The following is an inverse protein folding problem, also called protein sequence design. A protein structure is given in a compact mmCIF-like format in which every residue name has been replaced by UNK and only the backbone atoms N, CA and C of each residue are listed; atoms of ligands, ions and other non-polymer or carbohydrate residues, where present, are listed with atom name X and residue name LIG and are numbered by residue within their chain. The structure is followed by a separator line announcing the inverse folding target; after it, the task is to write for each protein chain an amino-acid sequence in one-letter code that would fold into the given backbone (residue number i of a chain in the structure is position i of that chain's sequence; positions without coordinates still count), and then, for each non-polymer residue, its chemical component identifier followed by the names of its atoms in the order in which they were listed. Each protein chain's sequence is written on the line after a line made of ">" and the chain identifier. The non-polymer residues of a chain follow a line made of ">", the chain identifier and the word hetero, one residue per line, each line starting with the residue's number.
data_IF_727436274117
#
_entry.id   IF_727436274117
#
_cell.length_a   1.000
_cell.length_b   1.000
_cell.length_c   1.000
_cell.angle_alpha   90.00
_cell.angle_beta   90.00
_cell.angle_gamma   90.00
#
_symmetry.space_group_name_H-M   'P 1'
#
loop_
_entity.id
_entity.type
_entity.pdbx_description
1 polymer ?
#
# COMPACT_ATOMS: atom_id res chain seq x y z
N UNK A 1 27.49 21.13 -20.10
CA UNK A 1 27.60 21.39 -18.65
C UNK A 1 27.02 22.42 -18.28
N UNK A 2 26.09 23.41 -19.31
CA UNK A 2 25.83 24.49 -19.32
C UNK A 2 24.82 24.68 -18.90
N UNK A 3 23.56 23.65 -19.51
CA UNK A 3 22.58 23.51 -19.18
C UNK A 3 21.30 23.02 -17.94
N UNK A 4 22.05 22.62 -17.21
CA UNK A 4 21.60 22.40 -15.83
C UNK A 4 21.09 23.13 -14.87
N UNK A 5 22.05 24.27 -14.65
CA UNK A 5 21.93 25.84 -13.98
C UNK A 5 21.09 26.17 -14.16
N UNK A 6 20.41 26.63 -15.11
CA UNK A 6 18.90 27.40 -15.08
C UNK A 6 17.85 26.24 -14.79
N UNK A 7 17.95 25.04 -14.82
CA UNK A 7 17.04 23.50 -14.33
C UNK A 7 16.88 24.16 -12.48
N UNK A 8 18.11 23.94 -12.71
CA UNK A 8 18.64 23.72 -10.88
C UNK A 8 18.26 24.91 -10.06
N UNK A 9 18.44 25.91 -10.92
CA UNK A 9 17.57 27.26 -10.22
C UNK A 9 16.28 27.68 -10.33
N UNK A 10 15.57 26.92 -11.49
CA UNK A 10 14.38 27.08 -11.77
C UNK A 10 13.38 25.98 -11.30
N UNK A 11 13.85 24.86 -10.24
CA UNK A 11 13.71 23.75 -9.36
C UNK A 11 13.68 24.47 -8.06
N UNK A 12 14.60 24.68 -7.36
CA UNK A 12 14.59 25.45 -6.06
C UNK A 12 14.35 26.70 -6.33
N UNK A 13 14.01 27.68 -7.17
CA UNK A 13 13.50 29.11 -7.05
C UNK A 13 12.60 29.22 -6.20
N UNK A 14 11.13 28.56 -6.10
CA UNK A 14 10.52 28.79 -4.47
C UNK A 14 10.02 27.02 -4.14
N UNK A 15 10.36 26.59 -2.74
CA UNK A 15 9.89 26.04 -2.43
C UNK A 15 9.60 26.01 -0.65
N UNK A 16 9.00 24.77 -0.43
CA UNK A 16 8.37 24.40 0.87
C UNK A 16 9.33 23.43 1.16
N UNK A 17 10.07 23.25 2.74
CA UNK A 17 10.75 22.53 3.04
C UNK A 17 10.40 22.19 4.32
N UNK A 18 10.35 20.85 4.84
CA UNK A 18 9.96 19.87 5.96
C UNK A 18 11.24 19.40 6.37
N UNK A 19 11.96 19.86 7.70
CA UNK A 19 12.93 18.82 8.02
C UNK A 19 12.72 18.52 9.55
N UNK A 20 13.36 17.37 9.89
CA UNK A 20 13.39 16.74 10.91
C UNK A 20 14.96 16.69 11.21
N UNK A 21 15.36 16.74 12.38
CA UNK A 21 16.45 16.64 13.39
C UNK A 21 16.45 15.57 15.00
N UNK A 22 16.61 14.47 14.65
CA UNK A 22 17.14 13.41 15.08
C UNK A 22 18.03 13.13 15.89
N UNK A 23 18.48 12.84 17.05
CA UNK A 23 19.52 12.05 17.67
C UNK A 23 20.33 13.23 18.88
N UNK A 24 21.88 13.52 18.96
CA UNK A 24 22.28 14.19 20.11
C UNK A 24 22.31 15.77 19.75
N UNK A 25 21.27 16.99 19.15
CA UNK A 25 20.96 17.56 19.25
C UNK A 25 19.86 18.39 19.87
N UNK A 26 20.35 19.50 20.33
CA UNK A 26 19.33 19.91 20.87
C UNK A 26 18.37 21.44 19.96
N UNK A 27 17.19 22.39 20.40
CA UNK A 27 16.30 22.74 20.04
C UNK A 27 17.57 23.86 19.57
N UNK A 28 18.28 24.39 20.07
CA UNK A 28 19.28 25.23 19.26
C UNK A 28 20.12 24.66 18.03
N UNK A 29 20.45 23.80 18.10
CA UNK A 29 21.24 23.01 16.46
C UNK A 29 19.81 22.87 15.55
N UNK A 30 18.48 22.28 16.15
CA UNK A 30 17.50 21.99 15.03
C UNK A 30 17.43 23.26 14.55
N UNK A 31 17.63 24.80 14.78
CA UNK A 31 17.42 25.91 14.96
C UNK A 31 18.39 26.69 13.49
N UNK A 32 19.60 25.96 14.04
CA UNK A 32 20.75 26.84 13.25
C UNK A 32 20.47 25.38 12.05
N UNK A 33 20.29 24.36 11.94
CA UNK A 33 20.04 23.93 10.73
C UNK A 33 19.10 24.50 9.54
N UNK A 34 17.95 24.38 10.40
CA UNK A 34 16.71 25.69 10.06
C UNK A 34 17.53 26.90 9.00
N UNK A 35 17.72 27.83 9.45
CA UNK A 35 18.66 28.83 9.53
C UNK A 35 19.59 28.58 8.22
N UNK A 36 20.25 27.48 7.99
CA UNK A 36 21.57 27.05 7.38
C UNK A 36 20.23 26.88 6.10
N UNK A 37 19.33 26.01 6.15
CA UNK A 37 18.42 25.59 5.25
C UNK A 37 17.64 26.56 4.55
N UNK A 38 17.06 27.84 5.08
CA UNK A 38 16.24 28.82 4.98
C UNK A 38 17.07 29.48 3.74
N UNK A 39 18.70 29.70 4.41
CA UNK A 39 19.11 30.89 3.94
C UNK A 39 19.55 30.40 2.81
N UNK A 40 19.74 28.99 2.04
CA UNK A 40 20.49 28.55 0.62
C UNK A 40 19.43 28.16 0.04
N UNK A 41 18.38 27.30 0.62
CA UNK A 41 17.47 26.72 -0.33
C UNK A 41 16.14 27.50 -0.32
N UNK A 42 15.43 28.30 0.61
CA UNK A 42 14.40 29.13 0.87
C UNK A 42 14.62 30.78 0.16
N UNK A 43 15.82 30.93 -0.84
CA UNK A 43 15.91 32.57 -0.94
C UNK A 43 14.67 33.74 -1.67
N UNK A 44 13.76 32.59 -2.01
CA UNK A 44 12.76 33.78 -2.48
C UNK A 44 11.35 33.17 -1.28
N UNK A 45 9.86 33.85 -2.00
CA UNK A 45 8.91 33.55 -1.34
C UNK A 45 8.57 32.01 -1.00
N UNK A 46 8.28 31.27 0.01
CA UNK A 46 8.42 29.85 -0.10
C UNK A 46 7.00 29.80 -0.98
N UNK A 47 6.54 28.21 -1.39
CA UNK A 47 5.55 27.89 -1.98
C UNK A 47 4.17 27.93 -0.74
N UNK A 48 3.35 28.44 -1.02
CA UNK A 48 2.09 28.56 -0.23
C UNK A 48 1.40 26.84 -0.52
N UNK A 49 0.44 26.57 0.38
CA UNK A 49 -0.12 25.57 0.68
C UNK A 49 -0.50 25.12 -0.75
N UNK A 50 -1.62 25.92 -1.17
CA UNK A 50 -2.38 26.11 -2.45
C UNK A 50 -1.49 26.03 -3.35
N UNK A 51 -0.08 25.98 -3.05
CA UNK A 51 1.06 26.14 -4.38
C UNK A 51 1.68 25.00 -4.16
N UNK A 52 1.15 24.17 -3.39
CA UNK A 52 1.95 22.70 -3.48
C UNK A 52 1.68 21.64 -4.95
N UNK A 53 2.29 20.86 -5.60
CA UNK A 53 1.87 19.53 -6.00
C UNK A 53 1.22 18.79 -5.23
N UNK A 54 0.24 18.87 -5.99
CA UNK A 54 -0.65 17.51 -5.28
C UNK A 54 -0.13 15.65 -5.52
N UNK A 55 0.48 15.12 -4.82
CA UNK A 55 0.68 13.65 -5.63
C UNK A 55 -0.49 12.88 -5.53
N UNK A 56 -0.46 12.47 -7.06
CA UNK A 56 -2.12 11.54 -6.92
C UNK A 56 -1.15 10.02 -7.04
N UNK A 57 -2.10 8.84 -6.97
CA UNK A 57 -2.18 8.09 -6.96
C UNK A 57 -2.70 7.60 -8.48
N UNK A 58 -2.73 6.73 -9.26
CA UNK A 58 -3.24 6.14 -10.76
C UNK A 58 -4.55 5.35 -9.78
N UNK A 59 -5.72 5.25 -9.97
CA UNK A 59 -7.04 3.97 -9.69
C UNK A 59 -6.86 3.14 -10.65
N UNK A 60 -5.95 2.05 -10.30
CA UNK A 60 -6.16 1.18 -11.00
C UNK A 60 -7.91 0.44 -12.00
N UNK A 61 -7.45 0.04 -12.87
CA UNK A 61 -9.32 -0.12 -13.30
C UNK A 61 -9.32 -1.14 -13.14
N UNK A 62 -11.08 -1.27 -13.14
CA UNK A 62 -11.86 -2.12 -13.25
C UNK A 62 -12.58 -2.90 -14.17
N UNK A 63 -13.28 -4.57 -14.29
CA UNK A 63 -13.57 -5.10 -15.43
C UNK A 63 -13.88 -4.21 -16.43
N UNK A 64 -14.65 -3.09 -16.64
CA UNK A 64 -15.74 -2.64 -16.92
C UNK A 64 -14.89 -1.23 -17.50
N UNK A 65 -13.80 -0.61 -16.83
CA UNK A 65 -13.20 0.24 -17.21
C UNK A 65 -11.78 -0.64 -18.41
N UNK A 66 -11.61 -1.61 -18.20
CA UNK A 66 -10.43 -2.32 -18.94
C UNK A 66 -11.43 -3.00 -20.38
N UNK A 67 -12.45 -3.70 -20.06
CA UNK A 67 -12.91 -3.56 -21.16
C UNK A 67 -13.74 -2.44 -22.37
N UNK A 68 -13.46 -1.14 -21.92
CA UNK A 68 -13.79 0.13 -22.42
C UNK A 68 -12.28 0.51 -22.85
N UNK A 69 -11.21 0.28 -22.04
CA UNK A 69 -9.73 0.86 -22.48
C UNK A 69 -9.29 0.19 -23.86
N UNK A 70 -9.64 -1.61 -24.37
CA UNK A 70 -9.06 -2.34 -25.03
C UNK A 70 -10.62 -2.49 -26.42
N UNK A 71 -11.36 -2.13 -25.71
CA UNK A 71 -13.04 -2.88 -26.85
C UNK A 71 -13.42 -3.78 -26.67
N UNK A 72 -12.83 -4.63 -25.53
CA UNK A 72 -12.98 -6.22 -25.50
C UNK A 72 -12.87 -6.66 -23.84
N UNK A 73 -13.33 -7.37 -23.38
CA UNK A 73 -13.34 -7.84 -22.17
C UNK A 73 -11.80 -8.32 -21.60
N UNK A 74 -11.53 -8.18 -20.45
CA UNK A 74 -10.46 -9.17 -20.10
C UNK A 74 -10.20 -10.30 -19.80
N UNK A 75 -8.88 -11.41 -20.07
CA UNK A 75 -9.16 -13.20 -20.18
C UNK A 75 -9.59 -13.18 -18.69
N UNK A 76 -8.91 -12.88 -17.60
CA UNK A 76 -9.20 -12.91 -16.65
C UNK A 76 -10.69 -12.29 -16.13
N UNK A 77 -11.48 -13.49 -15.21
CA UNK A 77 -12.55 -12.71 -14.31
C UNK A 77 -12.17 -12.52 -13.18
N UNK A 78 -11.18 -12.79 -12.94
CA UNK A 78 -10.78 -12.33 -11.47
C UNK A 78 -10.15 -11.03 -11.11
N UNK A 79 -8.69 -10.96 -12.50
CA UNK A 79 -7.96 -9.61 -12.42
C UNK A 79 -8.35 -9.12 -13.47
N UNK A 80 -8.78 -7.78 -13.38
CA UNK A 80 -8.90 -7.03 -14.30
C UNK A 80 -7.68 -6.62 -15.41
N UNK A 81 -6.09 -6.58 -14.68
CA UNK A 81 -5.53 -6.07 -15.41
C UNK A 81 -4.19 -7.16 -14.96
N UNK A 82 -3.23 -7.64 -16.03
CA UNK A 82 -2.32 -8.25 -15.82
C UNK A 82 -0.79 -7.54 -16.35
N UNK A 83 -0.36 -7.36 -15.51
CA UNK A 83 1.30 -6.90 -16.26
C UNK A 83 2.19 -8.03 -16.17
N UNK A 84 2.78 -8.32 -17.25
CA UNK A 84 3.83 -9.61 -17.55
C UNK A 84 5.17 -9.22 -18.07
N UNK A 85 6.22 -9.54 -17.45
CA UNK A 85 7.52 -9.73 -18.16
C UNK A 85 8.01 -11.01 -18.43
N UNK A 86 9.19 -11.05 -18.81
CA UNK A 86 10.37 -12.40 -18.64
C UNK A 86 11.42 -11.87 -17.99
N UNK A 87 12.19 -12.81 -16.86
CA UNK A 87 13.50 -12.22 -16.24
C UNK A 87 14.41 -11.73 -17.20
N UNK A 88 15.21 -11.11 -16.34
CA UNK A 88 16.41 -10.42 -17.96
C UNK A 88 17.51 -11.57 -17.66
N UNK A 89 17.74 -12.06 -16.34
CA UNK A 89 18.91 -13.13 -16.25
C UNK A 89 18.23 -14.34 -17.01
N UNK A 90 19.23 -14.65 -18.01
CA UNK A 90 18.92 -16.45 -18.61
C UNK A 90 19.16 -17.80 -17.53
N UNK A 91 20.11 -17.41 -16.28
CA UNK A 91 19.91 -18.33 -15.35
C UNK A 91 18.77 -18.26 -14.26
N UNK A 92 18.40 -16.92 -14.44
CA UNK A 92 17.16 -17.27 -13.23
C UNK A 92 15.81 -18.20 -13.39
N UNK A 93 15.98 -19.05 -12.48
CA UNK A 93 14.84 -20.28 -12.72
C UNK A 93 13.15 -19.80 -12.33
N UNK A 94 13.35 -18.72 -11.31
CA UNK A 94 12.07 -18.53 -10.22
C UNK A 94 11.28 -17.89 -11.55
N UNK A 95 9.98 -18.38 -11.37
CA UNK A 95 8.61 -17.48 -11.88
C UNK A 95 7.88 -16.66 -10.30
N UNK A 96 7.94 -15.46 -10.44
CA UNK A 96 7.48 -14.44 -9.34
C UNK A 96 5.71 -14.13 -10.36
N UNK A 97 5.16 -13.87 -9.08
CA UNK A 97 3.77 -13.51 -9.10
C UNK A 97 3.53 -12.36 -7.50
N UNK A 98 3.19 -11.13 -8.01
CA UNK A 98 2.08 -10.29 -7.06
C UNK A 98 0.88 -10.07 -7.46
N UNK A 99 0.28 -10.28 -6.49
CA UNK A 99 -1.59 -10.02 -6.60
C UNK A 99 -1.67 -9.03 -6.08
N UNK A 100 -2.07 -8.03 -6.48
CA UNK A 100 -2.35 -6.55 -5.81
C UNK A 100 -3.97 -6.46 -6.31
N UNK A 101 -4.85 -6.36 -4.96
CA UNK A 101 -6.26 -6.18 -4.93
C UNK A 101 -6.12 -5.07 -4.43
N UNK A 102 -6.70 -3.72 -5.10
CA UNK A 102 -6.68 -2.37 -4.08
C UNK A 102 -8.26 -2.09 -3.32
N UNK A 103 -7.86 -1.35 -2.20
CA UNK A 103 -8.68 -0.87 -1.82
C UNK A 103 -9.18 0.36 -2.12
N UNK A 104 -10.20 1.16 -1.47
CA UNK A 104 -9.85 2.69 -1.28
C UNK A 104 -9.00 3.10 -1.10
N UNK A 105 -8.71 4.51 -1.97
CA UNK A 105 -7.66 5.71 -0.87
C UNK A 105 -7.67 5.98 0.22
N UNK A 106 -6.57 6.21 1.12
CA UNK A 106 -6.27 6.87 2.46
C UNK A 106 -7.18 8.08 2.93
N UNK A 107 -7.50 8.83 1.95
CA UNK A 107 -9.02 9.58 1.42
C UNK A 107 -10.20 9.17 2.29
N UNK A 108 -9.75 8.10 1.35
CA UNK A 108 -11.59 7.40 1.50
C UNK A 108 -11.48 6.69 2.74
N UNK A 109 -10.30 5.53 3.12
CA UNK A 109 -10.19 4.57 4.08
C UNK A 109 -10.72 5.54 5.42
N UNK A 110 -10.16 6.76 5.54
CA UNK A 110 -9.59 7.55 7.34
C UNK A 110 -8.92 6.65 8.05
N UNK A 111 -9.23 6.99 9.25
CA UNK A 111 -8.27 6.19 9.93
C UNK A 111 -8.95 4.63 10.49
N UNK A 112 -9.73 4.82 10.47
CA UNK A 112 -10.67 3.51 10.78
C UNK A 112 -10.36 2.63 9.79
N UNK A 113 -10.71 2.73 8.15
CA UNK A 113 -10.57 1.49 7.20
C UNK A 113 -8.93 1.33 6.95
N UNK A 114 -8.05 2.58 7.44
CA UNK A 114 -6.36 2.05 7.57
C UNK A 114 -5.90 1.05 8.86
N UNK A 115 -6.27 1.65 9.41
CA UNK A 115 -6.10 0.96 10.82
C UNK A 115 -6.36 -1.14 10.53
N UNK A 116 -7.52 -1.33 10.03
CA UNK A 116 -8.08 -2.26 9.64
C UNK A 116 -7.49 -3.02 8.40
N UNK A 117 -7.13 -2.35 7.75
CA UNK A 117 -6.04 -2.80 6.77
C UNK A 117 -5.03 -3.42 7.46
N UNK A 118 -4.22 -2.84 8.52
CA UNK A 118 -3.35 -3.01 9.00
C UNK A 118 -3.45 -4.55 9.93
N UNK A 119 -4.48 -4.31 10.51
CA UNK A 119 -5.16 -5.66 11.03
C UNK A 119 -4.94 -6.80 10.23
N UNK A 120 -5.78 -6.80 8.67
CA UNK A 120 -5.91 -7.61 8.57
C UNK A 120 -4.53 -7.74 7.45
N UNK A 121 -3.62 -7.21 7.39
CA UNK A 121 -2.31 -7.11 6.54
C UNK A 121 -1.69 -8.21 7.57
N UNK A 122 -1.43 -7.88 9.10
CA UNK A 122 -0.76 -8.95 9.73
C UNK A 122 -1.12 -10.23 10.45
N UNK A 123 -2.81 -10.16 10.11
CA UNK A 123 -3.21 -11.85 10.19
C UNK A 123 -3.28 -12.25 8.43
N UNK A 124 -3.20 -11.83 7.78
CA UNK A 124 -3.10 -12.12 6.60
C UNK A 124 -1.63 -12.97 6.43
N UNK A 125 -0.27 -12.07 6.86
CA UNK A 125 0.77 -12.98 7.01
C UNK A 125 0.89 -14.30 7.17
N UNK A 126 0.45 -14.53 8.66
CA UNK A 126 0.66 -16.13 8.98
C UNK A 126 -0.30 -16.93 8.21
N UNK A 127 -1.71 -16.30 7.66
CA UNK A 127 -2.17 -17.73 7.15
C UNK A 127 -1.71 -17.76 5.28
N UNK A 128 -1.38 -16.81 5.05
CA UNK A 128 -0.59 -16.73 3.43
C UNK A 128 0.65 -17.98 3.71
N UNK A 129 1.58 -17.50 4.42
CA UNK A 129 3.08 -18.57 4.91
C UNK A 129 2.20 -20.03 5.04
N UNK A 130 1.23 -19.92 6.41
CA UNK A 130 0.72 -21.51 6.48
C UNK A 130 0.26 -22.25 5.41
N UNK A 131 -0.71 -21.72 4.61
CA UNK A 131 -1.26 -22.19 3.17
C UNK A 131 -0.60 -22.41 2.30
N UNK A 132 0.02 -21.40 1.65
CA UNK A 132 0.85 -21.42 0.34
C UNK A 132 1.90 -21.98 0.80
N UNK A 133 3.06 -21.34 1.16
CA UNK A 133 3.99 -21.93 1.48
C UNK A 133 4.49 -23.71 2.37
N UNK A 134 3.80 -23.53 3.65
CA UNK A 134 4.44 -24.74 4.16
C UNK A 134 3.14 -25.97 3.50
N UNK A 135 1.68 -25.80 3.25
CA UNK A 135 1.25 -26.94 3.36
C UNK A 135 0.95 -26.85 1.58
N UNK A 136 0.85 -26.13 1.10
CA UNK A 136 0.99 -26.21 -1.04
C UNK A 136 2.12 -26.06 -1.83
N UNK A 137 3.40 -25.44 -0.44
CA UNK A 137 4.87 -25.74 -0.73
C UNK A 137 4.75 -24.94 -2.35
N UNK A 138 4.11 -23.72 -2.59
CA UNK A 138 4.07 -23.20 -3.90
C UNK A 138 5.57 -22.63 -4.26
N UNK A 139 6.65 -22.00 -2.83
CA UNK A 139 7.38 -21.50 -3.39
C UNK A 139 8.56 -21.34 -1.63
N UNK A 140 9.66 -20.88 -2.03
CA UNK A 140 10.08 -20.48 -0.74
C UNK A 140 10.19 -19.22 -0.52
N UNK A 141 9.97 -18.14 -0.83
CA UNK A 141 9.06 -16.61 -1.47
C UNK A 141 7.81 -16.46 -1.02
N UNK A 142 6.91 -16.38 0.07
CA UNK A 142 5.35 -16.41 0.07
C UNK A 142 5.06 -14.98 1.38
N UNK A 143 4.39 -14.08 0.51
CA UNK A 143 4.00 -12.87 2.21
C UNK A 143 2.95 -12.35 1.54
N UNK A 144 1.94 -12.41 2.38
CA UNK A 144 0.73 -11.28 2.20
C UNK A 144 1.21 -10.05 2.85
N UNK A 145 0.88 -8.81 2.72
CA UNK A 145 1.28 -7.50 2.84
C UNK A 145 0.12 -6.32 2.53
N UNK A 146 0.00 -5.37 3.62
CA UNK A 146 -0.38 -4.40 3.22
C UNK A 146 0.76 -3.32 1.74
N UNK A 147 0.38 -2.66 0.93
CA UNK A 147 1.16 -1.70 0.34
C UNK A 147 0.54 -0.42 0.18
N UNK A 148 1.22 0.62 0.72
CA UNK A 148 0.91 2.08 0.64
C UNK A 148 2.09 2.46 -0.63
N UNK A 149 1.00 3.53 -1.73
CA UNK A 149 1.28 4.38 -2.45
C UNK A 149 1.67 6.02 -1.86
N UNK A 150 2.85 6.59 -2.41
CA UNK A 150 2.73 7.74 -2.34
C UNK A 150 1.65 8.45 -3.15
N UNK A 151 0.68 9.42 -2.84
CA UNK A 151 -0.10 9.20 -3.57
C UNK A 151 -1.70 8.87 -2.52
N UNK A 152 -1.81 8.17 -2.02
CA UNK A 152 -3.03 7.84 -1.06
C UNK A 152 -3.48 6.20 -1.57
N UNK A 153 -2.86 5.78 -2.32
CA UNK A 153 -3.33 4.68 -3.11
C UNK A 153 -3.14 3.31 -1.93
N UNK A 154 -3.78 2.42 -1.76
CA UNK A 154 -3.69 1.64 -1.15
C UNK A 154 -4.27 -0.33 -1.79
N UNK A 155 -3.39 -1.00 -1.23
CA UNK A 155 -3.58 -2.50 -1.74
C UNK A 155 -3.19 -3.62 -1.07
N UNK A 156 -4.22 -4.47 -0.58
CA UNK A 156 -3.95 -5.85 -0.02
C UNK A 156 -3.27 -6.84 -1.15
N UNK A 157 -1.87 -7.17 -0.60
CA UNK A 157 -0.64 -7.99 -1.98
C UNK A 157 -0.56 -9.47 -1.43
N UNK A 158 -0.60 -10.03 -2.36
CA UNK A 158 0.03 -11.07 -2.22
C UNK A 158 1.52 -11.63 -2.88
N UNK A 159 2.22 -11.99 -2.72
CA UNK A 159 3.74 -12.54 -3.58
C UNK A 159 3.83 -13.47 -3.18
N UNK A 160 4.29 -14.71 -4.27
CA UNK A 160 4.65 -15.74 -4.57
C UNK A 160 6.02 -15.88 -5.45
N UNK A 161 7.11 -16.27 -4.71
CA UNK A 161 8.38 -16.94 -5.74
C UNK A 161 8.52 -18.11 -5.89
N UNK A 162 8.58 -18.80 -6.66
CA UNK A 162 8.50 -20.32 -7.42
C UNK A 162 9.55 -20.73 -8.39
N UNK A 163 10.20 -21.80 -8.12
CA UNK A 163 10.65 -22.65 -9.18
C UNK A 163 10.14 -23.70 -10.00
N UNK A 164 8.90 -23.93 -9.68
CA UNK A 164 8.57 -24.93 -9.75
C UNK A 164 6.74 -24.39 -10.64
N UNK A 165 6.13 -23.95 -10.27
CA UNK A 165 4.71 -23.30 -10.49
C UNK A 165 4.69 -21.92 -11.18
N UNK A 166 3.78 -22.14 -12.23
CA UNK A 166 4.09 -20.99 -13.55
C UNK A 166 2.88 -19.99 -13.06
N UNK A 167 3.24 -18.68 -12.84
CA UNK A 167 2.65 -17.15 -12.89
C UNK A 167 0.93 -17.27 -12.80
N UNK A 168 0.40 -17.87 -13.73
CA UNK A 168 -0.75 -18.18 -13.98
C UNK A 168 -1.70 -19.26 -12.92
N UNK A 169 -0.77 -20.41 -12.23
CA UNK A 169 -1.03 -21.31 -11.70
C UNK A 169 -1.11 -20.71 -10.24
N UNK A 170 0.28 -19.95 -10.03
CA UNK A 170 0.32 -18.98 -8.72
C UNK A 170 -1.08 -18.16 -8.29
N UNK A 171 -1.25 -17.65 -9.36
CA UNK A 171 -2.46 -16.53 -9.30
C UNK A 171 -4.22 -16.98 -9.06
N UNK A 172 -3.89 -18.21 -9.50
CA UNK A 172 -5.63 -19.21 -9.10
C UNK A 172 -5.27 -19.53 -7.75
N UNK A 173 -3.95 -20.18 -7.59
CA UNK A 173 -4.18 -20.59 -5.60
C UNK A 173 -3.95 -19.70 -4.81
N UNK A 174 -3.51 -18.14 -5.46
CA UNK A 174 -3.55 -17.05 -4.75
C UNK A 174 -4.91 -16.42 -4.20
N UNK A 175 -5.73 -16.34 -5.54
CA UNK A 175 -7.02 -16.48 -5.44
C UNK A 175 -7.76 -16.96 -4.75
N UNK A 176 -7.86 -18.27 -4.87
CA UNK A 176 -7.88 -19.42 -3.63
C UNK A 176 -8.17 -19.21 -1.97
N UNK A 177 -6.96 -18.89 -2.03
CA UNK A 177 -6.36 -18.21 -0.83
C UNK A 177 -6.84 -17.45 -0.35
N UNK A 178 -6.97 -16.41 -0.95
CA UNK A 178 -7.87 -14.82 -0.60
C UNK A 178 -9.40 -15.36 -0.27
N UNK A 179 -9.87 -16.27 -0.91
CA UNK A 179 -11.79 -17.14 -0.45
C UNK A 179 -11.39 -17.71 0.74
N UNK A 180 -10.20 -18.32 0.73
CA UNK A 180 -10.20 -18.98 2.22
C UNK A 180 -9.69 -18.13 3.57
N UNK A 181 -8.96 -17.30 3.30
CA UNK A 181 -8.49 -16.68 4.21
C UNK A 181 -10.16 -15.72 5.09
N UNK A 182 -11.04 -15.10 4.19
CA UNK A 182 -12.29 -14.63 4.58
C UNK A 182 -12.92 -15.58 4.90
N UNK A 183 -12.66 -17.07 5.23
CA UNK A 183 -13.50 -18.13 5.83
C UNK A 183 -12.70 -18.30 7.37
N UNK A 184 -11.13 -18.34 7.25
CA UNK A 184 -10.66 -18.16 8.20
C UNK A 184 -10.78 -17.33 9.38
N UNK A 185 -11.23 -16.04 8.96
CA UNK A 185 -11.63 -14.85 9.69
C UNK A 185 -13.01 -15.18 10.27
N UNK A 186 -13.76 -15.48 9.55
CA UNK A 186 -15.13 -15.96 9.86
C UNK A 186 -15.29 -16.77 10.85
N UNK A 187 -14.72 -18.26 11.00
CA UNK A 187 -14.72 -18.99 11.77
C UNK A 187 -13.80 -18.71 13.09
N UNK A 188 -13.24 -17.75 12.73
CA UNK A 188 -12.27 -17.53 14.27
C UNK A 188 -12.68 -16.94 15.34
N UNK A 189 -12.80 -17.26 16.68
CA UNK A 189 -13.44 -17.05 17.73
C UNK A 189 -12.88 -15.41 18.05
N UNK A 190 -14.32 -15.08 18.94
CA UNK A 190 -14.03 -13.86 19.41
C UNK A 190 -12.74 -13.67 20.13
N UNK A 191 -12.41 -14.35 21.27
CA UNK A 191 -11.17 -14.38 22.06
C UNK A 191 -10.15 -14.27 21.04
N UNK A 192 -9.97 -15.29 20.54
CA UNK A 192 -8.89 -15.37 19.36
C UNK A 192 -8.49 -13.81 18.39
N UNK A 193 -9.58 -13.38 17.88
CA UNK A 193 -9.64 -12.36 17.24
C UNK A 193 -9.31 -11.00 17.93
N UNK A 194 -9.53 -10.94 19.28
CA UNK A 194 -8.96 -9.95 20.26
C UNK A 194 -7.70 -10.18 20.81
N UNK A 195 -6.90 -10.90 20.52
CA UNK A 195 -5.71 -11.36 20.99
C UNK A 195 -4.93 -11.25 19.55
N UNK A 196 -4.99 -11.18 18.29
CA UNK A 196 -4.63 -11.16 17.16
C UNK A 196 -4.78 -9.23 16.83
N UNK A 197 -6.15 -8.33 17.03
CA UNK A 197 -5.86 -6.88 17.22
C UNK A 197 -5.12 -6.48 18.12
N UNK A 198 -5.07 -6.92 19.36
CA UNK A 198 -4.38 -6.43 20.68
C UNK A 198 -2.49 -6.68 20.10
N UNK A 199 -2.24 -7.62 19.71
CA UNK A 199 -1.06 -8.31 19.49
C UNK A 199 -0.44 -7.28 18.23
N UNK A 200 -1.75 -6.55 17.15
CA UNK A 200 -1.19 -5.74 16.02
C UNK A 200 -0.78 -4.44 16.89
N UNK A 201 -2.40 -3.82 18.03
CA UNK A 201 -1.72 -2.74 18.30
C UNK A 201 -0.82 -2.66 19.32
N UNK A 202 -0.29 -3.79 20.22
CA UNK A 202 1.15 -3.55 20.81
C UNK A 202 2.58 -3.50 19.89
N UNK A 203 2.32 -4.26 18.51
CA UNK A 203 3.60 -3.77 17.37
C UNK A 203 3.20 -2.43 17.26
N UNK A 204 2.36 -1.53 17.24
CA UNK A 204 2.21 -0.45 16.59
C UNK A 204 2.67 0.65 17.76
N UNK A 205 2.88 0.27 18.50
CA UNK A 205 2.93 1.19 19.99
C UNK A 205 4.44 0.55 20.60
N UNK A 206 4.98 -0.49 19.73
CA UNK A 206 6.67 -0.51 19.94
C UNK A 206 7.19 0.45 19.63
N UNK A 207 8.53 0.80 20.67
CA UNK A 207 9.20 2.01 20.74
C UNK A 207 10.15 1.82 19.83
N UNK A 208 10.49 2.74 18.87
CA UNK A 208 11.98 2.48 18.03
C UNK A 208 13.20 2.90 19.06
N UNK A 209 13.99 1.62 19.14
CA UNK A 209 15.09 1.52 19.78
C UNK A 209 16.45 1.75 19.34
N UNK A 210 16.33 2.22 17.98
CA UNK A 210 17.53 2.94 16.44
C UNK A 210 17.53 3.87 16.21
N UNK A 211 18.10 4.99 16.75
CA UNK A 211 17.97 6.37 15.47
C UNK A 211 17.62 6.31 14.34
N UNK A 212 17.95 5.35 14.01
CA UNK A 212 17.29 5.06 12.40
C UNK A 212 15.88 4.61 12.19
N UNK A 213 15.91 3.68 13.03
CA UNK A 213 14.23 3.58 13.47
C UNK A 213 13.31 4.53 13.38
N UNK A 214 13.41 5.37 14.49
CA UNK A 214 12.93 6.64 14.92
C UNK A 214 12.87 7.90 13.72
N UNK A 215 14.08 7.95 12.81
CA UNK A 215 14.15 8.59 11.65
C UNK A 215 13.37 8.32 10.83
N UNK A 216 12.66 6.87 10.64
CA UNK A 216 12.22 6.33 9.19
C UNK A 216 10.70 6.39 9.66
N UNK A 217 10.35 6.35 11.27
CA UNK A 217 9.16 6.43 12.01
C UNK A 217 8.46 8.25 11.56
N UNK A 218 9.31 8.94 11.87
CA UNK A 218 9.17 9.86 11.69
C UNK A 218 9.43 10.71 10.25
N UNK A 219 9.98 9.66 9.83
CA UNK A 219 10.03 10.77 8.19
C UNK A 219 8.59 9.35 7.41
N UNK A 220 8.40 8.77 7.82
CA UNK A 220 7.03 8.11 7.65
C UNK A 220 5.79 8.98 7.87
N UNK A 221 5.66 9.58 8.76
CA UNK A 221 4.83 10.51 9.57
C UNK A 221 4.76 11.76 8.38
N UNK A 222 6.04 11.87 8.06
CA UNK A 222 6.15 13.23 7.05
C UNK A 222 5.28 12.67 5.60
N UNK A 223 5.30 11.70 4.81
CA UNK A 223 5.55 11.37 3.64
C UNK A 223 4.21 10.70 3.82
N UNK A 224 3.30 10.55 4.97
CA UNK A 224 2.24 10.05 4.95
C UNK A 224 1.20 10.89 4.33
N UNK A 225 0.09 10.27 3.45
CA UNK A 225 -0.75 10.82 3.02
C UNK A 225 -2.21 10.61 3.47
N UNK A 226 -2.23 10.28 4.71
CA UNK A 226 -3.47 10.25 5.56
C UNK A 226 -4.15 11.32 5.83
N UNK A 227 -5.90 11.34 5.25
CA UNK A 227 -6.50 12.79 5.14
C UNK A 227 -6.93 13.18 6.37
N UNK A 228 -5.94 14.32 6.81
CA UNK A 228 -7.03 15.36 7.82
C UNK A 228 -6.54 16.43 7.42
N UNK A 229 -7.36 17.43 7.48
CA UNK A 229 -7.40 18.88 7.31
C UNK A 229 -6.51 19.62 7.69
N UNK A 230 -6.37 20.16 8.87
CA UNK A 230 -5.67 20.73 9.07
C UNK A 230 -3.57 19.82 9.73
N UNK A 231 -3.96 18.59 9.25
CA UNK A 231 -2.64 17.75 9.23
C UNK A 231 -1.70 17.98 8.40
N UNK A 232 -2.30 18.09 7.37
CA UNK A 232 -1.29 18.46 6.11
C UNK A 232 -0.24 19.64 6.09
N UNK A 233 -0.94 20.74 7.05
CA UNK A 233 -0.05 21.79 7.56
C UNK A 233 1.21 21.71 8.63
N UNK A 234 0.68 20.68 9.18
CA UNK A 234 1.59 19.97 10.41
C UNK A 234 1.68 18.75 10.49
N UNK A 235 2.68 17.91 9.94
CA UNK A 235 2.48 16.34 10.36
C UNK A 235 2.43 16.51 12.13
N UNK A 236 1.10 15.62 12.39
CA UNK A 236 0.93 15.50 13.53
C UNK A 236 1.54 13.87 13.80
N UNK A 237 2.04 14.03 14.37
CA UNK A 237 3.10 11.96 14.58
C UNK A 237 2.34 11.42 15.92
N UNK A 238 0.73 11.20 15.12
CA UNK A 238 -0.35 10.51 16.11
C UNK A 238 -0.54 9.57 15.43
N UNK A 239 -0.61 9.30 14.12
CA UNK A 239 -1.54 8.34 13.31
C UNK A 239 -1.18 7.07 14.03
N UNK A 240 0.18 6.16 14.68
CA UNK A 240 0.08 5.18 14.68
C UNK A 240 -0.50 5.03 16.38
N UNK A 241 -1.22 6.22 17.21
CA UNK A 241 -1.49 5.89 17.83
C UNK A 241 -2.67 5.94 17.71
N UNK A 242 -3.44 6.58 16.94
CA UNK A 242 -4.70 6.69 16.45
C UNK A 242 -5.34 5.12 15.88
N UNK A 243 -4.32 4.49 15.38
CA UNK A 243 -4.50 3.25 14.77
C UNK A 243 -4.63 2.02 15.94
N UNK A 244 -3.88 2.39 16.84
CA UNK A 244 -3.91 1.67 17.97
C UNK A 244 -4.93 1.62 19.05
N UNK A 245 -5.53 3.07 18.91
CA UNK A 245 -6.55 3.56 19.84
C UNK A 245 -8.48 2.75 18.87
N UNK A 246 -8.27 3.01 17.83
CA UNK A 246 -9.01 2.10 16.74
C UNK A 246 -9.26 0.65 16.90
N UNK A 247 -8.03 0.19 17.33
CA UNK A 247 -7.92 -1.60 17.49
C UNK A 247 -8.23 -1.93 19.40
N UNK A 248 -8.42 -0.73 19.99
CA UNK A 248 -8.39 -0.69 21.19
C UNK A 248 -9.70 -1.16 21.38
N UNK A 249 -10.37 -2.52 22.53
CA UNK A 249 -11.45 -2.76 22.77
C UNK A 249 -12.13 -2.17 24.41
N UNK A 250 -13.46 -2.19 24.23
CA UNK A 250 -13.99 -1.15 25.57
C UNK A 250 -13.43 -1.56 27.11
N UNK A 251 -12.73 -2.93 27.17
CA UNK A 251 -12.50 -3.10 28.30
C UNK A 251 -10.99 -2.92 28.99
N UNK A 252 -10.39 -1.85 28.00
CA UNK A 252 -8.86 -1.90 28.68
C UNK A 252 -9.13 0.08 29.58
N UNK A 253 -9.52 -0.39 30.97
CA UNK A 253 -10.18 1.28 31.44
C UNK A 253 -8.90 2.13 31.42
N UNK A 254 -7.44 1.61 30.89
CA UNK A 254 -6.56 2.84 31.02
C UNK A 254 -6.74 3.44 29.33
N UNK A 255 -7.43 3.26 28.51
CA UNK A 255 -7.46 4.41 27.18
C UNK A 255 -9.02 5.27 27.50
N UNK A 256 -8.46 6.64 27.80
CA UNK A 256 -8.78 7.56 28.00
C UNK A 256 -9.59 8.62 26.95
N UNK A 257 -9.65 7.84 25.80
CA UNK A 257 -9.77 8.16 24.30
C UNK A 257 -11.56 8.10 23.85
N UNK A 258 -12.04 9.54 23.72
CA UNK A 258 -13.58 9.71 23.03
C UNK A 258 -13.47 9.08 21.49
N UNK A 259 -12.36 8.18 21.44
CA UNK A 259 -11.94 7.92 19.46
C UNK A 259 -12.30 6.43 19.83
N UNK A 260 -12.44 5.72 20.49
CA UNK A 260 -13.07 3.94 20.66
C UNK A 260 -14.34 3.70 19.53
N UNK A 261 -13.94 3.03 18.47
CA UNK A 261 -14.93 3.24 17.55
C UNK A 261 -15.47 1.09 17.41
N UNK A 262 -15.28 0.65 18.48
CA UNK A 262 -15.29 -0.94 18.56
C UNK A 262 -15.63 -0.50 19.96
N UNK A 263 -16.90 -1.62 20.37
CA UNK A 263 -17.60 -2.05 21.46
C UNK A 263 -16.60 -3.79 22.05
N UNK A 264 -16.54 -4.64 21.11
CA UNK A 264 -16.23 -5.89 20.88
C UNK A 264 -15.49 -6.49 20.32
N UNK A 265 -15.04 -7.74 20.00
CA UNK A 265 -14.15 -8.19 19.12
C UNK A 265 -15.08 -8.44 18.17
N UNK A 266 -16.17 -9.14 18.55
CA UNK A 266 -17.57 -9.15 17.70
C UNK A 266 -17.53 -8.60 16.51
N UNK A 267 -18.22 -6.90 17.20
CA UNK A 267 -18.19 -5.31 16.13
C UNK A 267 -16.78 -5.29 15.43
N UNK A 268 -15.58 -5.49 16.17
CA UNK A 268 -14.29 -5.06 14.95
C UNK A 268 -14.53 -6.14 13.93
N UNK A 269 -14.89 -7.47 14.33
CA UNK A 269 -14.46 -8.73 13.58
C UNK A 269 -15.71 -8.94 12.17
N UNK A 270 -16.50 -8.25 12.89
CA UNK A 270 -17.60 -7.39 11.98
C UNK A 270 -17.26 -6.67 10.63
N UNK A 271 -16.73 -5.79 11.10
CA UNK A 271 -16.62 -4.93 10.88
C UNK A 271 -15.10 -5.00 9.45
N UNK A 272 -14.14 -5.86 10.01
CA UNK A 272 -13.17 -6.38 9.07
C UNK A 272 -13.85 -7.71 8.24
N UNK A 273 -14.77 -7.96 8.29
CA UNK A 273 -15.31 -9.01 7.73
C UNK A 273 -16.34 -8.46 6.21
N UNK A 274 -16.89 -7.04 6.64
CA UNK A 274 -17.61 -6.39 5.57
C UNK A 274 -16.86 -5.58 4.66
N UNK A 275 -15.11 -5.09 5.21
CA UNK A 275 -14.43 -4.82 4.62
C UNK A 275 -13.68 -5.71 3.67
N UNK A 276 -13.24 -6.23 4.12
CA UNK A 276 -13.21 -7.87 3.26
C UNK A 276 -13.72 -8.15 2.22
N UNK A 277 -14.83 -7.85 2.03
CA UNK A 277 -16.26 -8.32 1.05
C UNK A 277 -16.20 -7.17 0.27
N UNK A 278 -15.88 -6.00 0.61
CA UNK A 278 -16.34 -4.93 -0.25
C UNK A 278 -15.15 -4.63 -1.08
N UNK A 279 -13.56 -4.93 -0.46
CA UNK A 279 -12.52 -4.58 -1.29
C UNK A 279 -12.27 -5.81 -1.97
N UNK A 280 -11.87 -6.91 -1.45
CA UNK A 280 -11.07 -8.25 -1.70
C UNK A 280 -12.16 -9.10 -2.61
N UNK A 281 -13.39 -9.31 -2.26
CA UNK A 281 -13.85 -10.51 -2.32
C UNK A 281 -15.56 -9.96 -4.08
N UNK A 282 -15.40 -8.34 -4.08
CA UNK A 282 -16.70 -7.82 -4.74
C UNK A 282 -15.99 -8.15 -6.21
N UNK A 283 -17.28 -8.82 -6.90
CA UNK A 283 -17.06 -8.95 -8.86
C UNK A 283 -15.94 -7.88 -9.21
N UNK A 284 -16.75 -6.48 -8.44
CA UNK A 284 -15.67 -5.31 -9.59
C UNK A 284 -14.52 -4.53 -8.78
N UNK A 285 -14.32 -5.60 -8.12
CA UNK A 285 -12.37 -5.17 -7.60
C UNK A 285 -11.93 -4.74 -8.31
N UNK A 286 -10.84 -3.78 -8.16
CA UNK A 286 -9.94 -3.56 -8.59
C UNK A 286 -8.65 -4.38 -8.32
N UNK A 287 -7.93 -5.50 -9.43
CA UNK A 287 -6.90 -6.35 -9.27
C UNK A 287 -6.00 -5.82 -10.29
N UNK A 288 -4.81 -6.16 -10.02
CA UNK A 288 -3.51 -6.33 -10.63
C UNK A 288 -2.49 -7.35 -10.48
N UNK A 289 -2.18 -7.95 -11.37
CA UNK A 289 -1.69 -9.34 -11.17
C UNK A 289 -0.15 -8.93 -11.58
N UNK A 290 1.15 -8.82 -11.02
CA UNK A 290 2.38 -8.56 -12.01
C UNK A 290 2.99 -10.09 -12.19
N UNK A 291 3.28 -10.40 -12.99
CA UNK A 291 3.64 -12.01 -13.56
C UNK A 291 5.13 -11.67 -14.12
N UNK A 292 6.02 -12.35 -13.97
CA UNK A 292 7.29 -12.20 -14.07
C UNK A 292 7.79 -13.94 -14.54
N UNK A 293 7.72 -14.30 -15.56
CA UNK A 293 8.18 -15.40 -16.21
C UNK A 293 10.22 -15.73 -16.26
N UNK A 294 10.50 -17.23 -15.64
CA UNK A 294 11.28 -17.21 -16.30
C UNK A 294 11.37 -17.82 -17.40
N UNK A 295 12.93 -17.52 -17.85
CA UNK A 295 13.39 -17.69 -19.70
C UNK A 295 13.02 -19.07 -20.29
N UNK A 296 12.68 -19.70 -19.49
CA UNK A 296 12.22 -21.34 -19.62
C UNK A 296 10.99 -21.34 -20.34
N UNK A 297 10.40 -20.29 -19.36
CA UNK A 297 8.82 -19.99 -19.70
C UNK A 297 7.97 -19.39 -20.83
N UNK A 298 9.33 -18.39 -21.70
CA UNK A 298 8.95 -17.89 -22.61
C UNK A 298 8.05 -17.33 -23.35
N UNK A 299 7.70 -18.73 -23.85
CA UNK A 299 7.04 -18.80 -24.91
C UNK A 299 4.90 -18.74 -23.94
N UNK A 300 5.21 -18.96 -23.05
CA UNK A 300 3.77 -18.47 -22.36
C UNK A 300 3.68 -17.28 -22.44
N UNK A 301 4.44 -16.26 -22.42
CA UNK A 301 4.44 -14.85 -22.45
C UNK A 301 4.42 -14.41 -23.73
N UNK A 302 4.66 -14.96 -24.61
CA UNK A 302 4.60 -14.77 -25.75
C UNK A 302 3.21 -14.83 -26.65
N UNK A 303 2.61 -15.89 -25.68
CA UNK A 303 0.90 -16.42 -26.13
C UNK A 303 0.16 -14.66 -25.27
N UNK A 304 0.56 -14.23 -24.85
CA UNK A 304 -0.40 -13.43 -24.30
C UNK A 304 -0.08 -11.94 -24.49
N UNK A 305 0.59 -11.68 -25.46
CA UNK A 305 1.27 -10.36 -25.88
C UNK A 305 -0.05 -9.86 -26.58
N UNK A 306 -0.48 -8.68 -26.56
CA UNK A 306 -1.96 -8.23 -27.25
C UNK A 306 -3.15 -8.57 -26.87
N UNK A 307 -3.19 -9.50 -26.06
CA UNK A 307 -4.48 -9.80 -24.90
C UNK A 307 -4.94 -8.82 -24.57
N UNK A 308 -6.43 -8.35 -24.12
CA UNK A 308 -7.11 -6.93 -23.16
C UNK A 308 -6.92 -7.22 -22.07
N UNK A 309 -6.64 -6.54 -21.33
CA UNK A 309 -6.00 -6.45 -19.73
C UNK A 309 -4.52 -6.86 -20.02
N UNK A 310 -4.15 -7.03 -20.89
CA UNK A 310 -1.98 -7.48 -20.84
C UNK A 310 -1.72 -6.29 -21.15
N UNK A 311 -0.36 -5.87 -19.84
CA UNK A 311 0.43 -5.05 -20.44
C UNK A 311 1.80 -5.56 -20.29
N UNK A 312 2.44 -5.88 -21.73
CA UNK A 312 3.66 -6.46 -22.04
C UNK A 312 4.42 -5.77 -22.17
N UNK A 313 4.06 -4.40 -22.79
CA UNK A 313 4.90 -3.31 -23.21
C UNK A 313 4.72 -2.20 -22.81
N UNK A 314 6.30 -1.31 -22.97
CA UNK A 314 5.79 0.39 -22.37
C UNK A 314 4.47 1.02 -23.38
N UNK A 315 4.25 0.65 -24.39
CA UNK A 315 2.96 0.84 -25.19
C UNK A 315 2.27 0.78 -24.68
N UNK A 316 1.68 -0.66 -24.06
CA UNK A 316 0.23 -1.02 -23.45
C UNK A 316 0.18 -0.07 -21.95
N UNK A 317 1.35 0.51 -21.33
CA UNK A 317 1.44 0.99 -20.14
C UNK A 317 0.39 2.52 -20.44
N UNK A 318 1.88 2.97 -21.12
CA UNK A 318 1.01 4.31 -22.06
C UNK A 318 -0.17 4.06 -22.17
N UNK A 319 -0.94 3.11 -23.04
CA UNK A 319 -2.72 3.12 -23.21
C UNK A 319 -3.19 3.17 -21.89
N UNK A 320 -2.65 2.07 -21.22
CA UNK A 320 -4.01 1.72 -19.85
C UNK A 320 -3.52 3.29 -19.42
N UNK A 321 -2.51 3.91 -19.14
CA UNK A 321 -1.81 4.87 -18.25
C UNK A 321 -3.28 6.12 -18.82
N UNK A 322 -3.30 6.50 -19.99
CA UNK A 322 -3.84 7.08 -20.48
C UNK A 322 -5.57 7.86 -20.23
N UNK A 323 -5.88 6.32 -19.71
CA UNK A 323 -7.49 6.35 -19.52
C UNK A 323 -8.03 6.08 -18.19
N UNK A 324 -6.57 5.87 -16.99
CA UNK A 324 -6.73 6.04 -15.58
C UNK A 324 -7.31 7.11 -15.08
N UNK A 325 -7.98 7.32 -14.04
CA UNK A 325 -8.32 8.39 -12.69
C UNK A 325 -7.06 8.44 -11.89
N UNK A 326 -7.27 9.78 -11.39
CA UNK A 326 -6.41 9.59 -10.07
C UNK A 326 -7.34 9.09 -8.89
N UNK A 327 -6.78 8.76 -7.64
CA UNK A 327 -7.58 8.36 -6.22
C UNK A 327 -7.50 9.90 -5.69
N UNK A 328 -8.98 10.41 -5.22
CA UNK A 328 -9.20 11.20 -4.32
C UNK A 328 -7.50 11.22 -3.46
N UNK A 329 -7.93 12.37 -2.72
CA UNK A 329 -6.79 12.49 -1.97
C UNK A 329 -6.97 13.98 -1.11
N UNK A 330 -6.69 13.77 0.09
CA UNK A 330 -7.44 15.01 0.93
C UNK A 330 -6.70 16.63 -0.10
N UNK A 331 -7.52 17.77 -0.13
CA UNK A 331 -6.56 18.99 -0.47
C UNK A 331 -6.11 19.16 0.56
N UNK A 332 -4.45 19.96 0.10
CA UNK A 332 -3.52 20.23 0.79
C UNK A 332 -3.45 21.92 1.19
N UNK A 333 -4.95 22.05 1.31
CA UNK A 333 -5.61 23.21 2.36
C UNK A 333 -6.52 23.04 3.37
#
# INVERSE_FOLDING_TARGET
>A
MTDLAPSVICLFGRSKAVSISIGNIDEKGAHEVEEVISKHFLKKRPLLDDELPTFRSLKMPNRAEVTKIYGSAPESTEVPLIIEAVAHSEDEENNSLELMILTASSYELGYEGLAIQELLGSMAYNSAFTQLRTKEQLGYIVSAFVKKSNGGGNAFCVLVQSSNTLPPELEERCLSWVKQFRQELEEMSDERFEMEAAAVRANLLEKDIKLGEEVSSAWGEILSTVPHGEHFKNPVFDRVEKFADILTLEKDDNVQSDTRVFKSASELKKRVLDFYDEYLLTPDRRAVSSRVYNPKAKELFEKNIGKAGVISSYEDAQLVKRHLSTNPTAPYW
#
